data_IF_005568693462
#
_entry.id   IF_005568693462
#
_cell.length_a   1.000
_cell.length_b   1.000
_cell.length_c   1.000
_cell.angle_alpha   90.00
_cell.angle_beta   90.00
_cell.angle_gamma   90.00
#
_symmetry.space_group_name_H-M   'P 1'
#
loop_
_entity.id
_entity.type
_entity.pdbx_description
1 polymer ?
#
# COMPACT_ATOMS: atom_id res chain seq x y z
N UNK A 1 -41.13 3.26 -23.79
CA UNK A 1 -40.63 2.22 -23.29
C UNK A 1 -39.42 1.97 -22.54
N UNK A 2 -38.32 3.00 -21.59
CA UNK A 2 -37.33 2.75 -21.84
C UNK A 2 -37.29 3.49 -20.55
N UNK A 3 -36.95 2.75 -19.15
CA UNK A 3 -36.89 2.99 -18.16
C UNK A 3 -35.50 3.48 -18.02
N UNK A 4 -35.52 4.95 -17.65
CA UNK A 4 -34.25 5.79 -17.05
C UNK A 4 -33.85 5.38 -15.98
N UNK A 5 -32.40 4.12 -16.08
CA UNK A 5 -32.11 3.71 -14.45
C UNK A 5 -31.25 5.18 -14.12
N UNK A 6 -31.52 5.90 -12.99
CA UNK A 6 -31.22 7.02 -12.18
C UNK A 6 -29.85 6.91 -12.10
N UNK A 7 -28.69 7.74 -12.26
CA UNK A 7 -27.67 7.92 -11.74
C UNK A 7 -27.65 7.87 -9.86
N UNK A 8 -26.48 7.40 -9.70
CA UNK A 8 -26.24 8.16 -8.63
C UNK A 8 -25.99 8.81 -7.85
N UNK A 9 -27.23 8.55 -6.86
CA UNK A 9 -27.35 9.54 -6.04
C UNK A 9 -27.57 8.73 -4.92
N UNK A 10 -26.51 9.57 -3.34
CA UNK A 10 -27.03 9.46 -1.97
C UNK A 10 -25.89 7.90 -1.90
N UNK A 11 -25.23 7.93 -1.74
CA UNK A 11 -23.80 7.63 -0.74
C UNK A 11 -23.85 7.97 0.89
N UNK A 12 -25.65 7.39 1.78
CA UNK A 12 -25.25 7.64 2.54
C UNK A 12 -24.77 6.35 3.32
N UNK A 13 -23.38 6.65 4.23
CA UNK A 13 -22.92 5.84 4.70
C UNK A 13 -23.29 4.46 5.31
N UNK A 14 -23.50 3.37 4.68
CA UNK A 14 -23.93 1.94 4.77
C UNK A 14 -23.53 1.90 6.36
N UNK A 15 -24.67 1.56 7.23
CA UNK A 15 -23.82 0.71 8.40
C UNK A 15 -23.03 0.14 8.43
N UNK A 16 -22.41 -0.09 9.78
CA UNK A 16 -21.13 -1.35 9.71
C UNK A 16 -21.98 -2.60 9.77
N UNK A 17 -22.89 -2.92 10.03
CA UNK A 17 -23.51 -4.15 9.92
C UNK A 17 -24.49 -4.39 8.42
N UNK A 18 -24.56 -3.26 7.69
CA UNK A 18 -25.19 -2.74 6.00
C UNK A 18 -24.20 -3.31 5.27
N UNK A 19 -23.01 -2.53 5.34
CA UNK A 19 -21.75 -2.87 4.57
C UNK A 19 -21.02 -4.25 5.16
N UNK A 20 -21.37 -4.72 6.16
CA UNK A 20 -21.07 -6.47 6.32
C UNK A 20 -21.51 -7.08 5.41
N UNK A 21 -23.31 -7.00 5.54
CA UNK A 21 -23.90 -7.91 4.64
C UNK A 21 -23.97 -7.38 3.01
N UNK A 22 -23.15 -6.51 3.03
CA UNK A 22 -23.11 -6.21 1.42
C UNK A 22 -21.47 -7.10 0.96
N UNK A 23 -20.35 -7.07 1.97
CA UNK A 23 -19.77 -7.69 1.43
C UNK A 23 -19.61 -9.07 1.59
N UNK A 24 -20.73 -9.32 2.52
CA UNK A 24 -20.90 -11.16 2.78
C UNK A 24 -21.35 -11.70 1.34
N UNK A 25 -22.48 -11.16 1.08
CA UNK A 25 -22.94 -11.33 -0.08
C UNK A 25 -22.28 -11.30 -1.81
N UNK A 26 -21.50 -9.88 -1.47
CA UNK A 26 -20.87 -9.92 -3.12
C UNK A 26 -19.63 -10.96 -2.87
N UNK A 27 -19.13 -11.44 -1.75
CA UNK A 27 -18.05 -12.39 -1.27
C UNK A 27 -18.70 -13.71 -2.01
N UNK A 28 -19.74 -14.22 -1.16
CA UNK A 28 -20.84 -14.99 -1.89
C UNK A 28 -21.02 -15.47 -3.49
N UNK A 29 -21.18 -14.30 -4.05
CA UNK A 29 -21.61 -14.44 -5.00
C UNK A 29 -20.40 -14.54 -6.28
N UNK A 30 -19.28 -13.72 -5.73
CA UNK A 30 -17.80 -14.06 -6.49
C UNK A 30 -17.10 -15.38 -6.30
N UNK A 31 -16.97 -16.01 -4.76
CA UNK A 31 -16.48 -17.41 -4.90
C UNK A 31 -16.65 -17.46 -3.98
N UNK A 32 -16.16 -17.08 -2.26
CA UNK A 32 -16.54 -17.04 -0.97
C UNK A 32 -16.10 -15.85 0.09
N UNK A 33 -17.20 -15.80 0.77
CA UNK A 33 -17.02 -14.73 2.26
C UNK A 33 -16.71 -15.63 3.13
N UNK A 34 -15.62 -15.94 4.10
CA UNK A 34 -15.45 -16.67 5.24
C UNK A 34 -15.09 -15.70 6.26
N UNK A 35 -15.91 -15.84 7.30
CA UNK A 35 -15.48 -15.14 8.95
C UNK A 35 -14.59 -15.62 9.33
N UNK A 36 -13.30 -15.06 9.27
CA UNK A 36 -12.30 -15.57 10.49
C UNK A 36 -11.90 -14.74 11.93
N UNK A 37 -12.76 -15.75 12.68
CA UNK A 37 -12.97 -14.75 14.25
C UNK A 37 -13.70 -13.85 14.04
N UNK A 38 -13.54 -12.98 15.12
CA UNK A 38 -14.25 -11.68 15.54
C UNK A 38 -13.83 -10.77 14.71
N UNK A 39 -11.97 -10.51 14.75
CA UNK A 39 -11.72 -9.76 14.01
C UNK A 39 -11.35 -9.64 12.38
N UNK A 40 -12.04 -10.54 11.83
CA UNK A 40 -10.78 -10.98 10.51
C UNK A 40 -12.03 -11.13 9.51
N UNK A 41 -12.28 -11.48 8.41
CA UNK A 41 -12.39 -12.30 7.04
C UNK A 41 -11.89 -11.98 6.22
N UNK A 42 -12.12 -12.91 5.45
CA UNK A 42 -11.33 -13.66 3.70
C UNK A 42 -12.61 -13.50 2.73
N UNK A 43 -12.48 -12.56 1.75
CA UNK A 43 -13.21 -12.68 0.87
C UNK A 43 -11.93 -13.33 -0.42
N UNK A 44 -13.05 -14.01 -1.23
CA UNK A 44 -12.26 -14.75 -2.50
C UNK A 44 -13.03 -14.38 -3.71
N UNK A 45 -12.49 -14.04 -4.54
CA UNK A 45 -12.79 -14.10 -6.32
C UNK A 45 -12.47 -15.19 -7.10
N UNK A 46 -12.84 -15.52 -7.64
CA UNK A 46 -12.14 -16.61 -8.63
C UNK A 46 -12.67 -16.42 -9.73
N UNK A 47 -11.44 -15.71 -10.63
CA UNK A 47 -11.70 -15.38 -12.26
C UNK A 47 -10.54 -15.60 -13.13
N UNK A 48 -9.54 -16.43 -12.61
CA UNK A 48 -8.37 -16.68 -13.45
C UNK A 48 -7.24 -17.32 -12.77
N UNK A 49 -6.04 -17.69 -13.53
CA UNK A 49 -4.65 -18.32 -13.19
C UNK A 49 -4.09 -17.43 -12.46
N UNK A 50 -3.93 -15.92 -12.46
CA UNK A 50 -3.42 -15.35 -11.90
C UNK A 50 -4.27 -14.97 -10.11
N UNK A 51 -3.40 -15.03 -9.48
CA UNK A 51 -3.84 -14.79 -7.61
C UNK A 51 -3.16 -13.56 -7.26
N UNK A 52 -4.08 -12.57 -6.84
CA UNK A 52 -3.11 -11.64 -6.35
C UNK A 52 -4.34 -11.60 -4.54
N UNK A 53 -3.17 -12.01 -4.15
CA UNK A 53 -3.26 -11.84 -2.48
C UNK A 53 -3.21 -10.36 -1.89
N UNK A 54 -4.48 -9.81 -0.88
CA UNK A 54 -4.22 -8.62 -0.64
C UNK A 54 -4.78 -8.58 0.92
N UNK A 55 -4.33 -7.82 1.85
CA UNK A 55 -3.85 -7.36 2.97
C UNK A 55 -4.91 -6.40 3.75
N UNK A 56 -6.05 -6.13 3.66
CA UNK A 56 -6.72 -5.07 4.38
C UNK A 56 -7.33 -4.54 5.19
N UNK A 57 -7.69 -3.28 5.42
CA UNK A 57 -8.80 -2.48 6.86
C UNK A 57 -10.09 -2.37 6.44
N UNK A 58 -10.82 -3.13 7.28
CA UNK A 58 -12.41 -1.96 6.93
C UNK A 58 -12.37 -0.67 6.87
N UNK A 59 -11.58 -0.23 7.91
CA UNK A 59 -11.72 1.05 7.84
C UNK A 59 -10.81 1.93 6.38
N UNK A 60 -9.97 0.94 6.24
CA UNK A 60 -9.49 1.65 4.78
C UNK A 60 -10.35 1.40 3.56
N UNK A 61 -10.83 0.55 3.33
CA UNK A 61 -11.95 0.25 2.22
C UNK A 61 -12.99 0.77 2.25
N UNK A 62 -13.79 1.00 3.54
CA UNK A 62 -15.12 1.68 3.58
C UNK A 62 -14.48 3.30 3.34
N UNK A 63 -13.34 4.21 3.93
CA UNK A 63 -13.05 5.12 3.45
C UNK A 63 -12.65 5.60 2.08
N UNK A 64 -11.94 4.96 1.28
CA UNK A 64 -11.31 5.24 0.57
C UNK A 64 -11.36 4.91 -0.92
N UNK A 65 -12.32 2.77 -0.99
CA UNK A 65 -12.27 2.03 -2.31
C UNK A 65 -13.65 2.75 -2.52
N UNK A 66 -13.69 2.95 -3.98
CA UNK A 66 -14.95 3.22 -4.85
C UNK A 66 -15.83 1.87 -4.28
N UNK A 67 -17.33 2.30 -4.16
CA UNK A 67 -18.33 0.89 -3.99
C UNK A 67 -17.87 0.65 -2.32
N UNK A 68 -16.39 0.95 -1.75
CA UNK A 68 -16.69 0.19 -0.29
C UNK A 68 -16.28 -1.32 -0.21
N UNK A 69 -15.34 -1.66 -1.71
CA UNK A 69 -14.96 -3.21 -1.90
C UNK A 69 -13.44 -3.49 -1.79
N UNK A 70 -12.68 -4.09 -1.32
CA UNK A 70 -11.91 -4.50 -1.46
C UNK A 70 -10.97 -3.97 -2.81
N UNK A 71 -9.82 -3.27 -3.10
CA UNK A 71 -9.43 -2.28 -3.89
C UNK A 71 -8.32 -3.82 -4.85
N UNK A 72 -8.38 -5.01 -4.51
CA UNK A 72 -8.10 -5.65 -5.13
C UNK A 72 -8.92 -6.68 -6.25
N UNK A 73 -9.90 -6.45 -5.48
CA UNK A 73 -11.23 -7.24 -6.42
C UNK A 73 -11.53 -6.38 -7.38
N UNK A 74 -11.47 -4.81 -7.24
CA UNK A 74 -11.70 -4.09 -8.50
C UNK A 74 -10.63 -4.54 -9.92
N UNK A 75 -9.24 -4.69 -9.09
CA UNK A 75 -8.39 -4.98 -9.93
C UNK A 75 -8.57 -5.68 -10.48
N UNK A 76 -8.66 -7.17 -9.64
CA UNK A 76 -8.71 -8.41 -10.50
C UNK A 76 -10.04 -8.24 -11.09
N UNK A 77 -10.85 -8.05 -11.29
CA UNK A 77 -12.02 -8.14 -11.86
C UNK A 77 -12.02 -7.35 -13.11
N UNK A 78 -11.27 -6.63 -13.27
CA UNK A 78 -10.87 -5.70 -14.54
C UNK A 78 -9.51 -6.71 -15.71
N UNK A 79 -9.45 -7.27 -14.67
CA UNK A 79 -8.27 -8.53 -15.67
C UNK A 79 -7.86 -10.17 -15.66
N UNK A 80 -9.34 -10.33 -15.23
CA UNK A 80 -9.17 -11.62 -15.49
C UNK A 80 -8.44 -12.47 -14.38
N UNK A 81 -8.15 -12.01 -12.99
CA UNK A 81 -7.49 -12.89 -11.86
C UNK A 81 -8.37 -12.98 -11.01
N UNK A 82 -8.12 -13.80 -10.34
CA UNK A 82 -8.23 -14.35 -8.69
C UNK A 82 -8.15 -13.65 -8.04
N UNK A 83 -8.36 -13.09 -6.89
CA UNK A 83 -8.21 -12.49 -5.62
C UNK A 83 -8.40 -12.38 -4.10
N UNK A 84 -7.73 -13.16 -3.41
CA UNK A 84 -7.77 -13.24 -1.67
C UNK A 84 -7.26 -11.83 -1.20
N UNK A 85 -8.45 -11.60 -0.46
CA UNK A 85 -8.29 -10.56 0.66
C UNK A 85 -8.19 -10.90 1.86
N UNK A 86 -7.78 -10.87 2.76
CA UNK A 86 -7.69 -10.85 4.27
C UNK A 86 -8.54 -9.26 5.18
N UNK A 87 -9.77 -9.36 5.45
CA UNK A 87 -9.78 -8.33 5.81
C UNK A 87 -9.61 -8.05 7.43
N UNK A 88 -8.90 -7.47 8.03
CA UNK A 88 -9.32 -6.67 9.46
C UNK A 88 -10.11 -6.38 9.71
N UNK A 89 -10.86 -5.91 10.77
CA UNK A 89 -11.61 -4.51 11.51
C UNK A 89 -10.86 -4.34 12.52
N UNK A 90 -9.84 -4.34 12.59
CA UNK A 90 -9.43 -3.18 13.87
C UNK A 90 -7.28 -3.51 13.52
N UNK A 91 -7.00 -2.76 14.24
CA UNK A 91 -5.12 -3.34 14.30
C UNK A 91 -4.54 -4.59 14.79
N UNK A 92 -5.01 -5.25 14.47
CA UNK A 92 -4.87 -6.60 14.78
C UNK A 92 -3.18 -7.32 14.81
N UNK A 93 -2.95 -6.52 13.56
CA UNK A 93 -1.25 -6.78 12.73
C UNK A 93 -1.73 -8.13 12.30
N UNK A 94 -3.22 -8.80 12.24
CA UNK A 94 -3.09 -10.47 11.75
C UNK A 94 -2.86 -11.22 12.53
N UNK A 95 -2.75 -10.89 13.87
CA UNK A 95 -1.96 -12.05 14.96
C UNK A 95 -3.54 -12.46 15.16
N UNK A 96 -3.99 -13.66 14.82
CA UNK A 96 -4.90 -14.05 14.97
C UNK A 96 -4.64 -15.72 14.65
N UNK A 97 -5.02 -16.78 15.77
CA UNK A 97 -5.36 -18.36 15.14
C UNK A 97 -6.16 -18.90 14.11
N UNK A 98 -7.37 -17.89 14.19
CA UNK A 98 -8.17 -17.82 13.11
C UNK A 98 -7.59 -17.95 11.61
N UNK A 99 -6.70 -16.95 11.52
CA UNK A 99 -6.20 -16.68 10.37
C UNK A 99 -5.30 -17.31 10.05
N UNK A 100 -4.42 -17.81 10.96
CA UNK A 100 -2.99 -18.86 11.05
C UNK A 100 -4.02 -19.99 10.55
N UNK A 101 -4.64 -20.86 10.88
CA UNK A 101 -5.35 -21.81 10.65
C UNK A 101 -5.89 -21.93 9.13
N UNK A 102 -6.66 -20.36 8.41
CA UNK A 102 -6.58 -20.15 7.84
C UNK A 102 -5.78 -20.68 6.46
N UNK A 103 -4.98 -19.73 6.56
CA UNK A 103 -3.09 -20.13 5.74
C UNK A 103 -2.55 -21.42 5.88
N UNK A 104 -2.94 -22.40 6.75
CA UNK A 104 -2.53 -23.56 6.81
C UNK A 104 -3.38 -24.53 5.87
N UNK A 105 -4.66 -24.54 6.10
CA UNK A 105 -5.44 -25.07 5.54
C UNK A 105 -5.66 -24.59 4.25
N UNK A 106 -5.35 -23.79 3.35
CA UNK A 106 -4.65 -23.14 2.25
C UNK A 106 -3.45 -23.97 1.45
N UNK A 107 -2.45 -23.86 2.40
CA UNK A 107 -1.58 -24.65 2.41
C UNK A 107 -1.90 -26.49 2.37
N UNK A 108 -2.40 -27.07 2.75
CA UNK A 108 -2.71 -28.59 3.72
C UNK A 108 -3.61 -28.66 1.78
N UNK A 109 -4.53 -28.23 1.81
CA UNK A 109 -5.48 -27.99 0.73
C UNK A 109 -4.70 -27.78 -1.11
N UNK A 110 -3.54 -27.41 -0.65
CA UNK A 110 -2.33 -27.21 -2.14
C UNK A 110 -3.21 -26.00 -2.80
N UNK A 111 -4.15 -25.31 -2.10
CA UNK A 111 -4.85 -23.87 -3.21
C UNK A 111 -3.82 -23.01 -4.07
N UNK A 112 -2.83 -22.86 -3.54
CA UNK A 112 -1.66 -21.92 -4.11
C UNK A 112 -0.82 -22.42 -5.39
N UNK A 113 -1.29 -23.86 -5.64
CA UNK A 113 -0.36 -24.49 -6.80
C UNK A 113 -1.53 -24.44 -7.70
N UNK A 114 -2.49 -24.29 -8.11
CA UNK A 114 -4.00 -23.71 -8.66
C UNK A 114 -3.48 -22.36 -9.57
N UNK A 115 -2.35 -21.61 -9.16
CA UNK A 115 -2.20 -20.43 -9.91
C UNK A 115 -1.14 -20.43 -10.56
N UNK A 116 -0.99 -19.73 -11.83
CA UNK A 116 0.31 -19.63 -12.39
C UNK A 116 1.03 -18.51 -11.90
N UNK A 117 0.79 -17.51 -11.39
CA UNK A 117 1.24 -16.22 -10.69
C UNK A 117 0.42 -16.01 -9.16
N UNK A 118 0.88 -15.79 -8.42
CA UNK A 118 0.69 -15.57 -6.96
C UNK A 118 0.95 -14.09 -6.34
N UNK A 119 0.43 -13.49 -6.61
CA UNK A 119 1.32 -11.73 -5.76
C UNK A 119 0.64 -11.14 -4.53
N UNK A 120 1.89 -11.25 -3.72
CA UNK A 120 1.22 -10.80 -2.15
C UNK A 120 1.19 -9.12 -2.15
N UNK A 121 0.34 -8.46 -1.55
CA UNK A 121 0.11 -7.35 -1.26
C UNK A 121 -0.54 -6.67 -0.16
N UNK A 122 0.48 -5.80 0.58
CA UNK A 122 -0.17 -4.64 1.92
C UNK A 122 0.66 -3.66 1.75
N UNK A 123 0.69 -2.70 2.65
CA UNK A 123 0.84 -1.50 2.89
C UNK A 123 0.90 -1.18 4.97
N UNK A 124 2.03 -0.57 5.25
CA UNK A 124 2.01 -0.09 6.93
C UNK A 124 1.84 -1.73 7.30
N UNK A 125 0.61 -1.85 8.50
CA UNK A 125 0.33 -3.28 9.02
C UNK A 125 0.12 -4.82 7.80
N UNK A 126 -0.81 -3.97 6.84
CA UNK A 126 -1.11 -4.79 5.79
C UNK A 126 -0.05 -5.37 5.02
N UNK A 127 1.30 -4.41 4.89
CA UNK A 127 2.57 -5.34 4.09
C UNK A 127 3.30 -6.08 5.51
N UNK A 128 2.83 -5.65 6.60
CA UNK A 128 3.32 -6.62 7.48
C UNK A 128 3.01 -7.95 7.31
N UNK A 129 1.62 -8.45 7.32
CA UNK A 129 0.84 -9.30 6.95
C UNK A 129 1.22 -9.87 5.23
N UNK A 130 1.30 -9.23 4.26
CA UNK A 130 1.57 -9.75 3.67
C UNK A 130 2.80 -10.52 3.14
N UNK A 131 3.67 -9.55 3.79
CA UNK A 131 5.26 -10.34 3.86
C UNK A 131 5.18 -11.90 4.69
N UNK A 132 3.94 -11.88 6.25
CA UNK A 132 4.50 -13.16 7.19
C UNK A 132 3.58 -14.11 6.83
N UNK A 133 2.54 -13.63 5.60
CA UNK A 133 1.94 -14.88 4.78
C UNK A 133 2.34 -15.53 3.64
N UNK A 134 3.26 -14.36 3.08
CA UNK A 134 3.29 -14.59 1.97
C UNK A 134 4.33 -16.50 1.86
N UNK A 135 4.99 -16.74 3.16
CA UNK A 135 5.60 -17.96 2.87
C UNK A 135 4.87 -19.07 2.76
N UNK A 136 3.23 -18.88 2.60
CA UNK A 136 2.71 -20.17 2.35
C UNK A 136 2.63 -20.50 0.88
N UNK A 137 2.65 -19.29 0.24
CA UNK A 137 3.39 -19.78 -1.57
C UNK A 137 4.47 -19.58 -1.89
N UNK A 138 4.98 -20.35 -1.66
CA UNK A 138 6.58 -20.69 -2.54
C UNK A 138 6.54 -19.69 -3.72
N UNK A 139 7.52 -19.33 -4.14
CA UNK A 139 7.89 -18.33 -5.39
C UNK A 139 7.00 -17.30 -5.81
N UNK A 140 6.16 -16.85 -5.04
CA UNK A 140 5.08 -15.50 -4.96
C UNK A 140 5.83 -14.32 -5.22
N UNK A 141 5.18 -13.53 -6.07
CA UNK A 141 5.91 -12.22 -6.18
C UNK A 141 5.58 -11.31 -5.07
N UNK A 142 6.07 -10.59 -3.89
CA UNK A 142 6.05 -9.85 -2.83
C UNK A 142 5.86 -8.60 -3.09
N UNK A 143 5.35 -7.84 -2.85
CA UNK A 143 4.97 -6.15 -2.89
C UNK A 143 4.64 -5.59 -1.64
N UNK A 144 5.23 -4.76 -1.38
CA UNK A 144 5.37 -4.38 0.19
C UNK A 144 5.65 -2.93 0.45
N UNK A 145 4.10 -2.34 0.86
CA UNK A 145 4.65 -0.48 1.14
C UNK A 145 4.69 -0.30 2.53
N UNK A 146 5.86 0.69 2.81
CA UNK A 146 5.97 0.56 4.60
C UNK A 146 6.05 -0.52 5.21
N UNK A 147 6.60 -1.68 4.98
CA UNK A 147 5.85 -2.73 5.71
C UNK A 147 6.68 -2.37 7.48
N UNK A 148 5.96 -2.73 8.43
CA UNK A 148 6.30 -3.14 9.49
C UNK A 148 6.67 -4.58 9.58
N UNK A 149 8.21 -4.45 10.10
CA UNK A 149 8.95 -5.78 10.13
C UNK A 149 7.96 -6.69 11.36
N UNK A 150 8.19 -6.16 12.66
CA UNK A 150 7.40 -6.80 13.22
C UNK A 150 7.46 -5.57 14.76
N UNK A 151 6.22 -6.01 15.60
CA UNK A 151 6.74 -4.93 16.88
C UNK A 151 7.54 -5.52 17.90
N UNK A 152 7.39 -6.65 18.28
CA UNK A 152 8.50 -7.25 18.93
C UNK A 152 9.72 -6.12 19.42
N UNK A 153 9.26 -5.83 21.10
CA UNK A 153 10.15 -4.88 21.52
C UNK A 153 11.71 -5.33 21.66
N UNK A 154 12.39 -5.96 21.44
CA UNK A 154 13.68 -6.62 21.41
C UNK A 154 14.19 -6.27 19.99
N UNK A 155 13.12 -6.02 18.77
CA UNK A 155 13.66 -6.29 17.81
C UNK A 155 13.44 -4.57 17.14
N UNK A 156 12.13 -4.45 17.61
CA UNK A 156 11.48 -2.76 17.13
C UNK A 156 11.47 -2.07 18.48
N UNK A 157 12.04 -1.93 19.30
CA UNK A 157 12.09 -1.63 20.69
C UNK A 157 11.96 -0.07 20.35
N UNK A 158 12.74 0.75 19.62
CA UNK A 158 12.45 1.91 19.03
C UNK A 158 11.45 2.52 18.13
N UNK A 159 10.55 1.85 17.41
CA UNK A 159 9.34 2.21 17.50
C UNK A 159 8.06 2.50 18.40
N UNK A 160 7.64 3.83 18.44
CA UNK A 160 7.08 3.94 19.59
C UNK A 160 5.40 3.94 19.24
N UNK A 161 5.28 3.79 17.83
CA UNK A 161 3.82 4.07 17.07
C UNK A 161 2.83 3.01 17.57
N UNK A 162 3.27 1.65 18.16
CA UNK A 162 2.09 0.86 18.49
C UNK A 162 2.05 0.10 19.46
N UNK A 163 2.45 0.52 20.67
CA UNK A 163 3.08 0.79 22.09
C UNK A 163 2.43 -0.75 22.65
N UNK A 164 0.99 -0.14 22.91
CA UNK A 164 -0.75 -1.02 22.65
C UNK A 164 -0.30 -2.76 22.05
N UNK A 165 0.37 -2.57 20.82
CA UNK A 165 -0.14 -3.70 20.40
C UNK A 165 1.50 -4.87 20.22
N UNK A 166 2.46 -4.43 21.29
CA UNK A 166 3.63 -4.69 21.71
C UNK A 166 3.20 -6.59 22.18
N UNK A 167 1.76 -6.20 23.01
CA UNK A 167 1.29 -7.75 23.45
C UNK A 167 0.85 -8.86 22.48
N UNK A 168 1.14 -8.17 21.25
CA UNK A 168 0.66 -9.57 20.41
C UNK A 168 2.26 -10.23 20.29
N UNK A 169 1.96 -11.96 19.93
CA UNK A 169 3.24 -12.50 19.63
C UNK A 169 3.66 -12.09 18.08
N UNK A 170 4.65 -12.08 17.77
CA UNK A 170 5.86 -11.72 16.97
C UNK A 170 6.73 -12.91 16.68
N UNK A 171 6.82 -13.71 17.42
CA UNK A 171 7.75 -14.54 17.46
C UNK A 171 7.56 -16.42 17.09
N UNK A 172 6.31 -16.11 16.85
CA UNK A 172 6.05 -17.54 16.80
C UNK A 172 5.45 -17.72 15.27
N UNK A 173 4.75 -18.31 14.81
CA UNK A 173 3.95 -18.58 13.51
C UNK A 173 3.69 -17.16 12.81
N UNK A 174 4.22 -17.25 11.26
CA UNK A 174 3.90 -16.09 10.48
C UNK A 174 4.62 -14.98 11.50
N UNK A 175 5.52 -15.05 12.47
CA UNK A 175 5.74 -13.88 13.24
C UNK A 175 6.64 -12.82 12.70
N UNK A 176 7.96 -12.89 12.63
CA UNK A 176 8.64 -11.95 11.89
C UNK A 176 8.56 -12.03 10.36
N UNK A 177 7.59 -11.27 10.04
CA UNK A 177 7.85 -11.24 8.86
C UNK A 177 8.91 -11.09 7.42
N UNK A 178 10.25 -10.24 8.15
CA UNK A 178 11.44 -10.57 7.28
C UNK A 178 11.81 -11.99 7.21
N UNK A 179 12.03 -13.03 8.07
CA UNK A 179 12.11 -14.84 7.51
C UNK A 179 10.89 -14.76 6.44
N UNK A 180 9.94 -14.51 6.76
CA UNK A 180 8.63 -15.47 6.27
C UNK A 180 8.60 -15.23 4.46
N UNK A 181 9.46 -14.10 4.07
CA UNK A 181 9.90 -14.29 2.81
C UNK A 181 10.98 -14.67 2.15
N UNK A 182 11.45 -15.45 2.86
CA UNK A 182 12.56 -16.35 2.74
C UNK A 182 12.61 -17.77 1.23
N UNK A 183 11.25 -17.92 1.02
CA UNK A 183 10.88 -18.87 0.34
C UNK A 183 9.82 -17.96 -1.13
N UNK A 184 9.72 -16.69 -1.37
CA UNK A 184 9.23 -15.77 -2.30
C UNK A 184 9.92 -15.45 -2.87
N UNK A 185 9.63 -15.16 -4.42
CA UNK A 185 10.36 -15.33 -5.25
C UNK A 185 11.31 -13.32 -5.71
N UNK A 186 10.96 -12.60 -6.60
CA UNK A 186 11.06 -10.88 -6.32
C UNK A 186 10.43 -10.79 -5.20
N UNK A 187 10.91 -10.27 -4.28
CA UNK A 187 10.27 -9.52 -3.11
C UNK A 187 11.01 -7.44 -3.38
N UNK A 188 9.62 -6.85 -3.09
CA UNK A 188 10.08 -5.53 -3.40
C UNK A 188 9.25 -4.87 -2.23
N UNK A 189 10.36 -3.84 -1.60
CA UNK A 189 10.09 -2.83 -0.60
C UNK A 189 9.85 -2.04 -0.30
N UNK A 190 9.08 -0.83 -0.80
CA UNK A 190 9.19 0.66 -0.81
C UNK A 190 8.60 1.35 0.15
N UNK A 191 9.45 2.17 0.42
CA UNK A 191 9.73 3.14 1.81
C UNK A 191 10.39 4.45 1.21
N UNK A 192 9.86 5.53 2.46
CA UNK A 192 10.24 6.22 2.22
C UNK A 192 11.49 6.98 3.19
N UNK A 193 12.76 7.30 2.54
CA UNK A 193 14.36 7.22 3.15
C UNK A 193 14.13 8.42 4.41
N UNK A 194 13.38 9.46 4.35
CA UNK A 194 13.25 10.72 4.88
C UNK A 194 11.83 10.09 6.25
N UNK A 195 11.65 9.17 6.38
CA UNK A 195 10.38 8.50 7.39
C UNK A 195 11.18 7.77 7.93
N UNK A 196 12.29 7.77 9.28
CA UNK A 196 13.11 7.24 9.81
C UNK A 196 12.41 5.73 10.45
N UNK A 197 11.38 5.58 11.06
CA UNK A 197 11.01 4.50 11.70
C UNK A 197 10.53 3.25 10.44
N UNK A 198 10.29 4.06 9.02
CA UNK A 198 9.60 3.14 7.76
C UNK A 198 10.94 2.72 7.18
N UNK A 199 12.01 3.53 7.44
CA UNK A 199 13.61 3.22 7.19
C UNK A 199 14.16 2.21 7.82
N UNK A 200 13.83 2.20 9.18
CA UNK A 200 14.66 0.99 10.41
C UNK A 200 13.59 -0.42 9.62
N UNK A 201 12.23 -0.30 9.64
CA UNK A 201 11.87 -1.33 9.16
C UNK A 201 12.25 -2.13 8.04
N UNK A 202 11.58 -1.13 7.10
CA UNK A 202 12.63 -1.42 5.41
C UNK A 202 14.07 -2.24 5.41
N UNK A 203 14.98 -1.63 6.41
CA UNK A 203 16.41 -2.57 6.24
C UNK A 203 16.12 -3.77 6.57
N UNK A 204 15.26 -4.17 7.77
CA UNK A 204 15.31 -5.30 8.45
C UNK A 204 14.93 -6.53 7.00
N UNK A 205 14.21 -6.11 6.08
CA UNK A 205 13.84 -7.15 4.88
C UNK A 205 14.76 -6.64 4.11
N UNK A 206 16.42 -6.71 4.20
CA UNK A 206 17.50 -6.06 3.38
C UNK A 206 17.63 -7.67 3.04
N UNK A 207 17.79 -8.63 1.92
CA UNK A 207 18.43 -9.92 1.46
C UNK A 207 18.89 -9.98 -0.10
N UNK A 208 19.44 -10.67 -0.63
CA UNK A 208 20.13 -10.34 -1.86
C UNK A 208 18.35 -10.83 -2.58
N UNK A 209 17.79 -11.25 -2.90
CA UNK A 209 16.72 -11.02 -3.25
C UNK A 209 15.52 -10.14 -3.20
N UNK A 210 15.86 -9.11 -2.36
CA UNK A 210 14.88 -7.98 -1.60
C UNK A 210 15.55 -6.97 -2.45
N UNK A 211 14.21 -6.23 -3.18
CA UNK A 211 14.76 -4.76 -4.09
C UNK A 211 14.09 -3.42 -2.34
N UNK A 212 14.84 -3.20 -2.20
CA UNK A 212 14.68 -1.74 -1.43
C UNK A 212 14.42 -0.71 -2.00
N UNK A 213 13.22 -0.30 -2.31
CA UNK A 213 12.73 0.95 -3.47
C UNK A 213 12.68 2.05 -2.38
N UNK A 214 13.12 3.01 -2.93
CA UNK A 214 13.02 4.60 -2.32
C UNK A 214 11.93 5.51 -2.83
N UNK A 215 11.07 5.36 -2.03
CA UNK A 215 9.89 6.67 -2.48
C UNK A 215 10.63 7.99 -1.19
N UNK A 216 11.65 8.59 -1.79
CA UNK A 216 11.93 9.96 -0.79
C UNK A 216 10.89 10.75 -1.32
N UNK A 217 10.14 11.74 -0.48
CA UNK A 217 9.82 12.84 0.04
C UNK A 217 8.14 12.37 -0.25
N UNK A 218 7.67 11.21 -0.60
CA UNK A 218 6.40 10.75 -0.58
C UNK A 218 5.62 10.64 0.93
N UNK A 219 5.94 10.77 1.27
CA UNK A 219 5.43 10.89 3.45
C UNK A 219 4.94 9.64 3.50
N UNK A 220 4.17 9.59 4.90
CA UNK A 220 3.66 8.51 5.77
C UNK A 220 2.88 7.80 5.10
N UNK A 221 1.98 7.99 3.65
CA UNK A 221 0.99 7.42 3.31
C UNK A 221 1.33 6.83 2.21
N UNK A 222 2.81 5.77 1.56
CA UNK A 222 3.13 5.65 0.27
C UNK A 222 1.88 4.73 -0.40
N UNK A 223 1.00 3.90 0.01
CA UNK A 223 0.21 3.62 -0.63
C UNK A 223 -0.96 4.42 -1.25
N UNK A 224 -1.64 4.88 -0.58
CA UNK A 224 -2.11 6.18 -0.85
C UNK A 224 -1.69 7.02 -1.98
N UNK A 225 -0.44 7.46 -1.98
CA UNK A 225 0.01 8.48 -2.83
C UNK A 225 0.22 7.78 -4.50
N UNK A 226 0.59 5.91 -4.01
CA UNK A 226 0.56 5.92 -5.02
C UNK A 226 -1.13 5.25 -6.20
N UNK A 227 -2.29 5.10 -5.53
CA UNK A 227 -3.03 5.21 -5.63
C UNK A 227 -3.27 6.30 -6.50
N UNK A 228 -3.13 7.24 -5.70
CA UNK A 228 -3.82 8.96 -6.31
C UNK A 228 -2.75 8.92 -7.52
N UNK A 229 -1.58 8.48 -7.74
CA UNK A 229 -0.90 8.56 -9.13
C UNK A 229 -0.97 7.60 -9.79
N UNK A 230 -2.05 6.97 -9.80
CA UNK A 230 -2.65 5.56 -10.89
C UNK A 230 -1.66 5.04 -11.00
N UNK A 231 -0.59 4.85 -10.21
CA UNK A 231 0.36 3.92 -10.46
C UNK A 231 0.40 1.73 -9.73
N UNK A 232 -0.17 2.43 -8.39
CA UNK A 232 -0.65 1.29 -7.90
C UNK A 232 -1.16 -0.17 -8.79
N UNK A 233 -2.10 0.07 -9.28
CA UNK A 233 -2.79 -0.60 -10.24
C UNK A 233 -1.92 -0.93 -11.46
N UNK A 234 -0.76 -0.09 -12.08
CA UNK A 234 -0.35 -0.55 -13.32
C UNK A 234 1.15 -1.09 -12.55
N UNK A 235 1.75 -0.71 -11.51
CA UNK A 235 2.69 -1.71 -10.56
C UNK A 235 1.97 -3.46 -10.48
N UNK A 236 1.05 -3.22 -9.59
CA UNK A 236 0.93 -4.68 -9.39
C UNK A 236 0.09 -5.66 -10.67
N UNK A 237 -0.02 -4.82 -12.07
CA UNK A 237 0.03 -5.75 -12.92
C UNK A 237 1.60 -5.98 -13.64
N UNK A 238 2.09 -5.44 -13.38
CA UNK A 238 3.45 -5.57 -13.93
C UNK A 238 4.05 -6.90 -13.11
N UNK A 239 3.52 -6.83 -11.44
CA UNK A 239 4.63 -8.34 -10.70
C UNK A 239 3.69 -9.20 -11.36
N UNK A 240 2.34 -9.65 -11.40
CA UNK A 240 1.50 -10.43 -11.88
C UNK A 240 2.42 -10.98 -13.23
N UNK A 241 2.75 -10.03 -14.00
CA UNK A 241 3.39 -10.25 -15.22
C UNK A 241 4.88 -10.97 -14.90
N UNK A 242 5.44 -10.47 -14.05
CA UNK A 242 6.93 -11.27 -13.72
C UNK A 242 7.59 -10.08 -14.18
N UNK A 243 7.25 -8.86 -14.96
CA UNK A 243 7.75 -7.78 -15.47
C UNK A 243 8.09 -6.51 -14.99
N UNK A 244 7.58 -6.75 -13.33
CA UNK A 244 8.00 -5.53 -12.29
C UNK A 244 9.92 -6.06 -11.88
N UNK A 245 10.21 -4.60 -12.20
CA UNK A 245 11.25 -4.34 -11.54
C UNK A 245 11.74 -3.17 -10.96
N UNK A 246 12.81 -2.12 -10.46
CA UNK A 246 13.15 -0.90 -10.05
C UNK A 246 12.98 -0.30 -11.38
N UNK A 247 13.65 -0.48 -12.27
CA UNK A 247 13.23 -0.04 -13.99
C UNK A 247 12.13 0.66 -14.15
N UNK A 248 11.29 -0.27 -14.28
CA UNK A 248 9.51 0.21 -14.68
C UNK A 248 9.05 0.68 -13.14
N UNK A 249 9.30 0.70 -11.97
CA UNK A 249 8.93 1.24 -10.83
C UNK A 249 9.37 2.85 -11.21
N UNK A 250 11.04 3.20 -11.60
CA UNK A 250 11.33 4.76 -11.80
C UNK A 250 10.54 5.33 -12.93
N UNK A 251 9.87 4.38 -13.94
CA UNK A 251 9.17 5.09 -14.93
C UNK A 251 7.90 5.41 -14.74
N UNK A 252 7.24 4.77 -13.53
CA UNK A 252 5.59 4.93 -13.77
C UNK A 252 6.00 6.22 -11.89
N UNK A 253 6.99 5.86 -11.12
CA UNK A 253 7.16 7.26 -10.38
C UNK A 253 7.24 8.21 -10.69
N UNK A 254 7.48 8.79 -11.99
CA UNK A 254 7.91 9.53 -12.47
C UNK A 254 6.47 10.44 -12.62
N UNK A 255 5.44 9.66 -12.37
CA UNK A 255 4.23 10.61 -12.13
C UNK A 255 3.92 11.93 -11.02
N UNK A 256 4.85 11.18 -9.91
CA UNK A 256 5.10 12.13 -8.65
C UNK A 256 5.30 13.61 -8.97
N UNK A 257 5.85 13.99 -10.33
CA UNK A 257 6.28 15.19 -10.67
C UNK A 257 5.48 16.04 -10.97
N UNK A 258 3.77 15.66 -10.85
CA UNK A 258 2.73 16.38 -11.05
C UNK A 258 1.64 15.81 -10.11
N UNK A 259 2.48 14.97 -9.02
CA UNK A 259 1.41 15.43 -7.67
C UNK A 259 2.10 16.21 -6.75
N UNK A 260 0.86 16.73 -6.44
CA UNK A 260 0.55 18.27 -5.75
C UNK A 260 1.28 18.03 -3.91
N UNK A 261 0.45 16.80 -3.39
CA UNK A 261 1.71 16.62 -1.97
C UNK A 261 2.91 16.50 -2.05
N UNK A 262 3.40 15.74 -3.06
CA UNK A 262 4.75 15.38 -3.18
C UNK A 262 5.55 16.71 -3.72
N UNK A 263 4.88 17.52 -4.35
CA UNK A 263 5.67 18.74 -4.36
C UNK A 263 5.95 19.98 -3.49
N UNK A 264 4.87 19.49 -2.67
CA UNK A 264 4.77 20.46 -1.60
C UNK A 264 5.80 20.38 -0.02
N UNK A 265 6.22 18.67 -0.40
CA UNK A 265 7.25 18.47 0.44
C UNK A 265 8.62 18.40 0.11
N UNK A 266 8.50 18.09 -1.27
CA UNK A 266 9.79 18.75 -1.64
C UNK A 266 10.36 20.69 -1.17
N UNK A 267 8.78 21.40 -2.05
CA UNK A 267 9.09 22.98 -1.50
C UNK A 267 9.33 23.39 0.20
N UNK A 268 8.52 22.55 0.58
CA UNK A 268 8.71 22.47 2.07
C UNK A 268 10.13 22.10 2.78
N UNK A 269 10.42 21.02 2.23
CA UNK A 269 11.89 20.61 2.51
C UNK A 269 13.37 21.82 1.84
N UNK A 270 13.57 22.21 0.89
CA UNK A 270 13.86 22.93 0.22
C UNK A 270 14.28 24.40 0.86
N UNK A 271 12.51 24.86 1.76
CA UNK A 271 12.99 25.78 2.20
C UNK A 271 13.08 26.34 3.46
N UNK A 272 13.25 24.58 4.00
CA UNK A 272 13.19 24.46 5.53
C UNK A 272 14.71 24.52 5.70
N UNK A 273 15.30 24.11 4.83
CA UNK A 273 16.56 24.21 4.24
C UNK A 273 17.32 25.46 3.34
N UNK A 274 17.06 26.58 3.76
CA UNK A 274 17.41 27.64 2.72
C UNK A 274 17.93 27.68 1.61
N UNK A 275 17.56 26.70 0.97
CA UNK A 275 17.62 26.84 -0.29
C UNK A 275 16.83 27.44 -1.47
N UNK A 276 16.82 28.65 -1.39
CA UNK A 276 15.78 29.59 -2.01
C UNK A 276 16.11 29.47 -3.62
N UNK A 277 17.13 29.52 -3.95
CA UNK A 277 17.12 29.12 -5.58
C UNK A 277 16.71 28.05 -6.06
N UNK A 278 16.77 27.14 -5.41
CA UNK A 278 16.30 25.21 -5.97
C UNK A 278 14.67 25.59 -5.44
N UNK A 279 14.21 26.31 -4.42
CA UNK A 279 12.55 26.82 -4.24
C UNK A 279 12.25 27.54 -6.03
N UNK A 280 13.05 28.27 -6.11
CA UNK A 280 12.41 29.03 -6.86
C UNK A 280 12.34 28.36 -8.24
N UNK A 281 13.48 27.54 -8.55
CA UNK A 281 13.82 26.26 -9.63
C UNK A 281 12.57 25.59 -10.12
N UNK A 282 11.89 25.19 -8.52
CA UNK A 282 11.17 23.97 -8.54
C UNK A 282 9.52 24.78 -8.80
N UNK A 283 9.41 26.09 -8.04
CA UNK A 283 8.13 26.80 -7.80
C UNK A 283 7.78 27.26 -9.63
N UNK A 284 8.76 27.65 -10.52
CA UNK A 284 9.04 27.86 -11.73
C UNK A 284 8.64 26.49 -12.67
N UNK A 285 9.23 25.74 -12.31
CA UNK A 285 9.11 24.07 -12.82
C UNK A 285 7.17 24.45 -12.77
N UNK A 286 7.33 24.01 -11.39
CA UNK A 286 5.16 23.62 -10.79
C UNK A 286 4.60 25.09 -11.58
N UNK A 287 4.70 26.20 -11.38
CA UNK A 287 3.58 27.09 -12.45
C UNK A 287 3.71 26.99 -14.02
N UNK A 288 4.88 26.58 -14.42
CA UNK A 288 5.11 26.73 -15.50
C UNK A 288 3.88 25.02 -16.50
N UNK A 289 3.63 24.34 -15.44
CA UNK A 289 3.13 22.80 -15.55
C UNK A 289 1.67 22.60 -15.18
N UNK A 290 0.83 23.06 -13.50
CA UNK A 290 -0.06 22.82 -12.75
C UNK A 290 -0.39 24.17 -12.63
N UNK A 291 -1.62 24.70 -12.42
CA UNK A 291 -2.55 25.82 -11.75
C UNK A 291 -2.81 25.47 -10.36
N UNK A 292 -1.40 25.58 -10.05
CA UNK A 292 -1.33 25.43 -8.35
C UNK A 292 -1.21 26.85 -7.81
N UNK A 293 -1.61 27.34 -7.29
CA UNK A 293 -1.71 29.02 -6.40
C UNK A 293 -0.77 28.78 -5.25
N UNK A 294 -0.03 28.02 -4.44
CA UNK A 294 0.71 28.05 -3.55
C UNK A 294 2.15 28.36 -4.11
N UNK A 295 2.26 27.53 -5.03
CA UNK A 295 3.58 27.86 -5.94
C UNK A 295 4.28 29.07 -6.72
N UNK A 296 2.83 29.71 -7.16
CA UNK A 296 2.98 30.62 -8.05
C UNK A 296 3.11 31.90 -6.94
N UNK A 297 2.75 31.63 -5.80
CA UNK A 297 2.78 33.13 -4.51
C UNK A 297 4.02 33.00 -4.04
N UNK A 298 4.75 31.45 -3.86
CA UNK A 298 5.75 31.17 -3.22
C UNK A 298 6.97 32.11 -4.22
N UNK A 299 6.42 31.47 -5.92
CA UNK A 299 7.61 32.00 -6.79
C UNK A 299 7.84 33.43 -6.72
N UNK A 300 6.82 34.47 -6.49
CA UNK A 300 6.89 36.05 -6.25
C UNK A 300 7.36 36.45 -5.31
N UNK A 301 6.92 35.97 -4.11
CA UNK A 301 8.03 36.19 -2.94
C UNK A 301 10.19 36.03 -2.63
N UNK A 302 10.19 34.73 -3.67
CA UNK A 302 11.17 34.49 -3.80
C UNK A 302 12.22 35.30 -4.81
N UNK A 303 11.38 35.61 -6.03
CA UNK A 303 11.76 36.51 -7.08
C UNK A 303 12.02 37.83 -6.19
N UNK A 304 11.05 38.24 -5.35
CA UNK A 304 11.90 39.38 -4.49
C UNK A 304 12.83 39.70 -3.94
N UNK A 305 12.87 38.49 -2.88
CA UNK A 305 14.31 38.53 -2.50
C UNK A 305 15.01 38.00 -2.63
N UNK A 306 15.31 37.52 -3.56
CA UNK A 306 16.35 37.45 -4.40
C UNK A 306 17.01 38.38 -5.31
N UNK A 307 15.89 39.43 -6.03
CA UNK A 307 16.68 40.86 -6.32
C UNK A 307 16.76 41.61 -5.39
N UNK A 308 16.25 41.83 -4.08
CA UNK A 308 16.98 42.45 -2.97
C UNK A 308 18.47 42.28 -2.72
N UNK A 309 18.65 40.99 -2.72
CA UNK A 309 20.26 40.16 -2.36
C UNK A 309 20.74 40.78 -3.38
N UNK A 310 20.34 40.98 -4.48
CA UNK A 310 21.29 41.17 -5.91
C UNK A 310 21.45 42.46 -5.84
N UNK A 311 20.58 44.10 -5.40
CA UNK A 311 21.30 45.27 -5.06
C UNK A 311 21.74 45.43 -3.81
N UNK A 312 22.26 44.82 -3.01
CA UNK A 312 22.87 44.77 -1.26
C UNK A 312 23.72 44.57 -1.64
N UNK A 313 24.54 43.61 -2.24
CA UNK A 313 26.30 42.82 -2.87
C UNK A 313 26.72 43.16 -4.09
#
# INVERSE_FOLDING_TARGET
>A
MTEYEPHAAELTSLSDADWAARIERIGNEAGYYQRLGVDHAAFYFDNGPTLLVTFETRAAIRAHQPGQLPMGYDLARSRSWSHLCIIAETDSFYRDETVYRYFDRLVDDAFFEDFESVVFYGAGMCGYAAAAFSVTAPGATVVLVQPRATLDPRVAGWDPRFLEKRRLCFTDRYGFAPDMIEGAGPVFVLYDPELTLDSMHASLFARPFVKLIRCRFLGRDIGRALEEMRILSSLLAAATTGTFDERLFAIFYRGRRNYEPYLSRVLARLDADGRAELSAILCRSVSGRLALPKFRNRLAELETVMARTRQNG
#
